data_IF_999141467913
#
_entry.id   IF_999141467913
#
_cell.length_a   1.000
_cell.length_b   1.000
_cell.length_c   1.000
_cell.angle_alpha   90.00
_cell.angle_beta   90.00
_cell.angle_gamma   90.00
#
_symmetry.space_group_name_H-M   'P 1'
#
loop_
_entity.id
_entity.type
_entity.pdbx_description
1 polymer ?
#
# COMPACT_ATOMS: atom_id res chain seq x y z
N UNK A 1 -24.91 -8.63 9.12
CA UNK A 1 -24.23 -8.96 10.19
C UNK A 1 -22.80 -8.53 9.88
N UNK A 2 -22.34 -7.82 10.34
CA UNK A 2 -21.08 -6.65 9.89
C UNK A 2 -19.52 -7.37 11.02
N UNK A 3 -19.72 -8.38 11.82
CA UNK A 3 -18.71 -8.92 12.62
C UNK A 3 -17.49 -9.54 12.04
N UNK A 4 -18.32 -10.68 11.32
CA UNK A 4 -17.11 -11.51 10.42
C UNK A 4 -15.90 -10.59 9.98
N UNK A 5 -16.17 -9.83 9.23
CA UNK A 5 -14.80 -9.16 8.28
C UNK A 5 -14.07 -8.48 9.51
N UNK A 6 -14.61 -7.91 10.48
CA UNK A 6 -13.68 -7.59 11.46
C UNK A 6 -12.87 -8.01 12.31
N UNK A 7 -13.15 -9.84 11.99
CA UNK A 7 -11.87 -10.88 13.17
C UNK A 7 -11.12 -10.99 12.38
N UNK A 8 -11.24 -11.11 10.54
CA UNK A 8 -9.82 -11.32 10.20
C UNK A 8 -8.85 -10.69 10.08
N UNK A 9 -9.45 -9.55 10.03
CA UNK A 9 -8.32 -8.38 9.67
C UNK A 9 -7.74 -8.17 11.55
N UNK A 10 -8.38 -8.53 12.52
CA UNK A 10 -8.17 -8.43 13.65
C UNK A 10 -7.13 -9.14 14.26
N UNK A 11 -7.47 -10.57 13.69
CA UNK A 11 -6.03 -11.67 14.09
C UNK A 11 -5.15 -11.62 13.49
N UNK A 12 -5.04 -10.84 11.97
CA UNK A 12 -3.78 -11.45 11.27
C UNK A 12 -3.14 -9.81 12.03
N UNK A 13 -4.08 -8.85 12.76
CA UNK A 13 -3.15 -7.61 13.19
C UNK A 13 -2.66 -8.21 14.12
N UNK A 14 -3.20 -8.99 15.00
CA UNK A 14 -2.79 -9.38 16.75
C UNK A 14 -1.51 -10.37 16.05
N UNK A 15 -1.57 -10.97 15.03
CA UNK A 15 -0.24 -12.16 14.49
C UNK A 15 0.83 -11.45 14.40
N UNK A 16 0.78 -10.28 13.30
CA UNK A 16 2.20 -9.22 12.85
C UNK A 16 2.34 -8.39 14.07
N UNK A 17 1.63 -7.55 14.79
CA UNK A 17 1.90 -7.29 16.42
C UNK A 17 2.66 -8.01 16.97
N UNK A 18 2.02 -9.23 17.39
CA UNK A 18 2.85 -10.40 18.45
C UNK A 18 3.94 -10.50 17.64
N UNK A 19 4.44 -10.95 16.53
CA UNK A 19 5.98 -10.98 15.89
C UNK A 19 6.61 -9.92 16.29
N UNK A 20 5.73 -8.92 15.87
CA UNK A 20 6.70 -7.74 16.03
C UNK A 20 7.12 -6.96 17.51
N UNK A 21 6.17 -6.95 18.25
CA UNK A 21 6.35 -6.88 19.83
C UNK A 21 7.74 -8.12 20.36
N UNK A 22 7.40 -8.82 19.94
CA UNK A 22 8.80 -10.46 20.39
C UNK A 22 9.96 -9.86 19.60
N UNK A 23 10.16 -9.28 18.54
CA UNK A 23 11.16 -8.90 17.93
C UNK A 23 12.07 -7.64 18.27
N UNK A 24 11.09 -6.78 18.55
CA UNK A 24 11.71 -5.15 18.54
C UNK A 24 11.60 -5.37 20.35
N UNK A 25 11.49 -6.01 21.00
CA UNK A 25 11.84 -5.73 22.26
C UNK A 25 10.81 -4.76 23.17
N UNK A 26 9.06 -4.58 22.87
CA UNK A 26 8.65 -3.44 23.24
C UNK A 26 7.49 -4.08 23.63
N UNK A 27 6.82 -3.37 24.48
CA UNK A 27 5.33 -3.49 25.21
C UNK A 27 4.08 -3.07 24.58
N UNK A 28 4.77 -2.01 23.53
CA UNK A 28 3.87 -1.13 22.91
C UNK A 28 4.40 -1.17 21.40
N UNK A 29 3.30 -1.68 20.34
CA UNK A 29 3.55 -1.89 18.59
C UNK A 29 2.78 -1.47 18.47
N UNK A 30 2.14 -0.26 17.40
CA UNK A 30 1.56 0.16 16.59
C UNK A 30 1.20 0.61 14.69
N UNK A 31 0.98 0.33 14.44
CA UNK A 31 1.46 0.08 12.76
C UNK A 31 0.75 1.51 12.65
N UNK A 32 1.23 2.14 11.64
CA UNK A 32 1.09 3.54 11.24
C UNK A 32 0.24 3.69 10.11
N UNK A 33 -0.17 2.77 9.37
CA UNK A 33 -0.17 2.87 7.98
C UNK A 33 -0.77 0.71 8.38
N UNK A 34 -1.36 0.66 6.75
CA UNK A 34 -1.57 -0.97 6.47
C UNK A 34 -1.02 -1.56 5.21
N UNK A 35 -1.08 -2.54 4.84
CA UNK A 35 -1.39 -2.91 3.93
C UNK A 35 -1.92 -3.93 3.62
N UNK A 36 -2.57 -4.16 2.10
CA UNK A 36 -3.86 -5.04 1.96
C UNK A 36 -3.05 -6.80 2.68
N UNK A 37 -4.30 -7.72 2.89
CA UNK A 37 -4.02 -9.12 2.91
C UNK A 37 -2.69 -10.00 2.22
N UNK A 38 -2.55 -9.19 0.41
CA UNK A 38 -1.79 -9.77 -0.28
C UNK A 38 -0.50 -9.36 -0.78
N UNK A 39 -0.35 -7.56 -0.20
CA UNK A 39 0.28 -6.57 -0.27
C UNK A 39 1.58 -6.88 0.83
N UNK A 40 2.84 -7.57 0.32
CA UNK A 40 3.87 -7.44 0.91
C UNK A 40 4.78 -6.40 1.11
N UNK A 41 5.76 -6.41 1.94
CA UNK A 41 6.92 -5.01 2.27
C UNK A 41 6.97 -4.39 3.54
N UNK A 42 6.90 -3.51 3.23
CA UNK A 42 7.30 -2.63 4.55
C UNK A 42 6.53 -1.59 4.99
N UNK A 43 6.68 -1.91 6.41
CA UNK A 43 5.42 -1.42 7.24
C UNK A 43 5.59 -0.48 8.41
N UNK A 44 5.99 0.45 8.63
CA UNK A 44 6.05 1.77 9.91
C UNK A 44 5.10 1.45 11.41
N UNK A 45 5.86 0.97 12.25
CA UNK A 45 5.27 0.80 13.40
C UNK A 45 5.97 1.61 14.19
N UNK A 46 4.91 1.90 15.23
CA UNK A 46 5.25 3.20 16.59
C UNK A 46 5.46 2.32 17.58
N UNK A 47 6.61 1.86 18.18
CA UNK A 47 7.23 1.65 19.54
C UNK A 47 6.83 2.31 20.93
N UNK A 48 5.85 3.62 20.96
CA UNK A 48 5.17 4.38 21.72
C UNK A 48 3.96 5.13 21.73
N UNK A 49 3.00 5.43 22.12
CA UNK A 49 2.15 6.23 22.44
C UNK A 49 2.14 7.42 21.01
N UNK A 50 3.23 8.36 22.25
CA UNK A 50 3.37 9.37 21.56
C UNK A 50 3.97 9.12 20.30
N UNK A 51 5.01 8.81 19.49
CA UNK A 51 5.32 8.32 18.64
C UNK A 51 4.49 7.78 17.26
N UNK A 52 3.43 7.02 17.60
CA UNK A 52 2.29 6.80 17.32
C UNK A 52 1.33 8.24 16.73
N UNK A 53 1.13 9.52 17.62
CA UNK A 53 0.54 9.64 17.52
C UNK A 53 1.49 11.01 16.21
N UNK A 54 2.51 11.41 16.72
CA UNK A 54 3.63 12.24 15.68
C UNK A 54 3.34 11.93 14.04
N UNK A 55 3.89 9.88 14.02
CA UNK A 55 4.38 9.84 12.67
C UNK A 55 2.66 9.40 11.89
N UNK A 56 1.11 9.61 12.74
CA UNK A 56 -0.18 9.47 11.96
C UNK A 56 0.05 10.76 11.33
N UNK A 57 -0.29 11.73 11.98
CA UNK A 57 0.40 13.76 11.64
C UNK A 57 1.16 13.57 10.46
N UNK A 58 2.75 12.82 10.74
CA UNK A 58 3.26 12.83 9.22
C UNK A 58 2.83 12.36 8.05
N UNK A 59 2.31 11.34 8.25
CA UNK A 59 1.08 10.30 7.34
C UNK A 59 0.15 11.25 6.71
N UNK A 60 -0.92 12.28 7.33
CA UNK A 60 -1.61 12.62 6.89
C UNK A 60 -1.29 13.90 6.45
N UNK A 61 0.17 14.62 6.86
CA UNK A 61 0.60 15.60 6.02
C UNK A 61 1.40 15.56 4.88
N UNK A 62 1.67 13.95 4.16
CA UNK A 62 2.56 13.69 3.46
C UNK A 62 3.62 14.05 3.77
N UNK A 63 3.92 14.07 4.60
CA UNK A 63 5.56 13.80 5.32
C UNK A 63 6.56 12.86 5.66
N UNK A 64 5.66 11.23 5.05
CA UNK A 64 6.12 10.05 4.77
C UNK A 64 6.29 9.73 3.48
N UNK A 65 6.95 9.87 2.90
CA UNK A 65 7.65 9.18 1.05
C UNK A 65 6.95 7.61 1.35
N UNK A 66 6.17 7.17 0.74
CA UNK A 66 6.22 5.60 0.72
C UNK A 66 6.08 5.00 -1.27
N UNK A 67 7.40 4.32 -1.20
CA UNK A 67 6.90 3.76 -2.89
C UNK A 67 6.87 2.64 -3.00
N UNK A 68 6.05 1.99 -3.67
CA UNK A 68 4.91 1.10 -4.22
C UNK A 68 5.66 0.17 -4.94
N UNK A 69 6.39 -0.87 -5.58
CA UNK A 69 6.26 -1.45 -6.92
C UNK A 69 4.81 -2.07 -7.09
N UNK A 70 4.86 -2.12 -8.54
CA UNK A 70 3.89 -3.39 -9.17
C UNK A 70 4.13 -3.54 -10.46
N UNK A 71 3.64 -4.52 -10.74
CA UNK A 71 3.92 -5.14 -12.19
C UNK A 71 3.19 -5.19 -12.52
N UNK A 72 2.79 -5.00 -14.30
CA UNK A 72 1.13 -4.73 -15.15
C UNK A 72 1.31 -5.32 -16.43
N UNK A 73 0.59 -6.13 -16.88
CA UNK A 73 1.03 -6.29 -18.14
C UNK A 73 0.91 -4.83 -19.17
N UNK A 74 1.88 -4.53 -19.99
CA UNK A 74 2.17 -3.72 -20.98
C UNK A 74 3.22 -4.02 -21.83
N UNK A 75 3.16 -3.62 -23.19
CA UNK A 75 3.54 -3.79 -24.71
C UNK A 75 5.50 -3.14 -24.50
N UNK A 76 5.10 -1.39 -23.73
CA UNK A 76 6.18 -0.65 -23.61
C UNK A 76 5.58 0.14 -21.99
N UNK A 77 6.83 0.42 -21.78
CA UNK A 77 6.70 1.67 -20.30
C UNK A 77 6.12 2.68 -20.57
N UNK A 78 5.15 2.21 -19.52
CA UNK A 78 3.81 2.92 -19.03
C UNK A 78 4.38 4.50 -18.86
N UNK A 79 3.84 5.70 -19.48
CA UNK A 79 4.45 7.11 -18.66
C UNK A 79 4.38 7.57 -17.61
N UNK A 80 5.11 8.47 -16.69
CA UNK A 80 4.45 8.36 -15.03
C UNK A 80 3.15 9.39 -15.42
N UNK A 81 2.45 9.92 -14.99
CA UNK A 81 0.94 10.43 -14.63
C UNK A 81 0.71 10.25 -13.14
N UNK A 82 -0.27 10.75 -12.90
CA UNK A 82 -0.99 11.08 -11.87
C UNK A 82 -2.40 10.57 -11.55
N UNK A 83 -3.38 9.66 -11.06
CA UNK A 83 -4.36 9.00 -11.13
C UNK A 83 -5.03 9.62 -10.26
N UNK A 84 -6.23 10.88 -10.17
CA UNK A 84 -6.73 11.15 -9.02
C UNK A 84 -8.36 10.93 -8.84
N UNK A 85 -8.83 9.58 -8.67
CA UNK A 85 -10.01 9.28 -8.82
C UNK A 85 -10.50 8.93 -7.42
N UNK A 86 -11.86 9.60 -7.11
CA UNK A 86 -12.64 8.68 -5.74
C UNK A 86 -12.67 7.55 -5.61
N UNK A 87 -12.63 6.87 -4.34
CA UNK A 87 -12.66 5.57 -4.47
C UNK A 87 -13.81 5.25 -3.39
N UNK A 88 -14.81 4.40 -3.69
CA UNK A 88 -15.71 3.90 -2.69
C UNK A 88 -16.03 2.43 -2.81
N UNK A 89 -16.79 1.82 -1.66
CA UNK A 89 -16.93 0.62 -1.32
C UNK A 89 -18.08 0.30 -2.86
N UNK A 90 -17.66 -1.00 -3.11
CA UNK A 90 -18.27 -1.95 -4.65
C UNK A 90 -19.45 -2.25 -3.83
N UNK A 91 -20.46 -1.92 -4.77
CA UNK A 91 -22.31 -2.33 -4.53
C UNK A 91 -22.27 -3.21 -4.50
N UNK A 92 -22.06 -4.68 -5.02
CA UNK A 92 -22.57 -5.96 -5.04
C UNK A 92 -21.54 -7.10 -4.49
N UNK A 93 -20.07 -6.75 -4.15
CA UNK A 93 -18.99 -7.15 -3.53
C UNK A 93 -18.13 -6.49 -2.31
N UNK A 94 -18.62 -7.13 -1.10
CA UNK A 94 -18.21 -6.35 0.20
C UNK A 94 -16.47 -6.23 0.46
N UNK A 95 -15.92 -7.06 -0.11
CA UNK A 95 -14.52 -6.78 -0.28
C UNK A 95 -13.66 -6.03 -1.34
N UNK A 96 -14.68 -5.81 -2.33
CA UNK A 96 -14.10 -4.68 -3.26
C UNK A 96 -13.81 -3.23 -3.49
N UNK A 97 -13.31 -2.38 -3.87
CA UNK A 97 -13.44 -1.49 -4.03
C UNK A 97 -13.60 -0.67 -5.40
N UNK A 98 -14.27 0.65 -5.85
CA UNK A 98 -14.24 0.59 -7.13
C UNK A 98 -14.50 2.44 -7.37
N UNK A 99 -13.86 3.04 -8.16
CA UNK A 99 -14.23 4.75 -8.42
C UNK A 99 -15.03 5.13 -8.53
N UNK A 100 -16.04 6.14 -8.13
CA UNK A 100 -17.21 6.30 -7.38
C UNK A 100 -16.74 7.63 -7.15
N UNK A 101 -18.00 8.93 -7.33
CA UNK A 101 -17.37 10.05 -7.35
C UNK A 101 -18.04 10.76 -5.86
N UNK A 102 -19.03 9.96 -5.34
CA UNK A 102 -19.19 9.64 -3.89
C UNK A 102 -18.51 8.60 -3.16
N UNK A 103 -17.15 8.43 -3.59
CA UNK A 103 -15.55 8.04 -3.11
C UNK A 103 -15.15 8.91 -2.31
N UNK A 104 -13.76 8.57 -1.26
CA UNK A 104 -12.53 9.30 -0.82
C UNK A 104 -12.28 9.50 -1.58
N UNK A 105 -11.62 10.96 -1.32
CA UNK A 105 -10.17 10.91 -2.40
C UNK A 105 -9.19 10.21 -2.62
N UNK A 106 -8.90 9.70 -3.51
CA UNK A 106 -7.74 9.04 -3.26
C UNK A 106 -6.49 9.63 -4.69
N UNK A 107 -5.41 9.82 -4.07
CA UNK A 107 -4.18 10.15 -5.32
C UNK A 107 -3.40 9.30 -5.29
N UNK A 108 -2.82 8.57 -6.62
CA UNK A 108 -1.68 7.36 -7.08
C UNK A 108 -0.94 8.49 -8.02
N UNK A 109 0.37 8.18 -8.04
CA UNK A 109 1.43 8.93 -8.80
C UNK A 109 2.39 7.66 -9.24
N UNK A 110 2.12 7.40 -10.37
CA UNK A 110 3.13 6.94 -11.28
C UNK A 110 4.48 7.25 -11.65
N UNK A 111 5.43 7.21 -11.28
CA UNK A 111 6.53 8.30 -10.83
C UNK A 111 7.82 7.74 -12.19
N UNK A 112 7.53 6.55 -11.99
CA UNK A 112 8.34 5.53 -13.25
C UNK A 112 8.00 4.40 -13.99
N UNK A 113 8.57 4.22 -14.43
CA UNK A 113 8.05 2.49 -15.14
C UNK A 113 9.30 2.01 -15.97
N UNK A 114 9.62 0.23 -15.64
CA UNK A 114 10.51 -0.31 -16.81
C UNK A 114 9.87 -1.95 -17.06
N UNK A 115 10.12 -1.89 -18.41
CA UNK A 115 9.93 -3.23 -18.36
C UNK A 115 10.86 -4.15 -18.14
N UNK A 116 10.51 -4.97 -17.10
CA UNK A 116 11.44 -6.10 -16.72
C UNK A 116 11.73 -7.28 -17.87
N UNK A 117 10.96 -7.89 -18.67
CA UNK A 117 10.98 -8.77 -19.23
C UNK A 117 9.56 -8.52 -20.48
N UNK A 118 9.54 -9.52 -21.61
CA UNK A 118 8.81 -9.03 -22.44
C UNK A 118 6.81 -8.86 -21.86
N UNK A 119 6.32 -8.18 -22.31
CA UNK A 119 4.97 -7.73 -21.70
C UNK A 119 4.77 -7.65 -20.57
N UNK A 120 5.94 -7.59 -19.71
CA UNK A 120 5.99 -7.14 -18.53
C UNK A 120 6.35 -5.66 -17.88
N UNK A 121 5.54 -4.92 -17.56
CA UNK A 121 6.31 -3.12 -17.15
C UNK A 121 6.34 -2.96 -15.73
N UNK A 122 7.21 -3.26 -14.70
CA UNK A 122 6.79 -2.52 -13.51
C UNK A 122 6.93 -1.35 -13.15
N UNK A 123 5.66 -0.76 -12.10
CA UNK A 123 5.93 0.73 -12.06
C UNK A 123 6.51 1.04 -10.66
N UNK A 124 7.03 1.98 -10.63
CA UNK A 124 7.45 2.54 -9.17
C UNK A 124 6.15 3.62 -9.13
N UNK A 125 5.46 3.63 -7.64
CA UNK A 125 4.26 3.99 -7.53
C UNK A 125 4.66 4.81 -6.20
N UNK A 126 4.02 6.30 -5.88
CA UNK A 126 3.84 7.20 -4.71
C UNK A 126 2.54 7.08 -4.36
N UNK A 127 2.25 6.85 -2.81
CA UNK A 127 0.82 7.54 -2.74
C UNK A 127 0.76 8.62 -1.74
N UNK A 128 -0.10 10.02 -1.82
CA UNK A 128 -0.45 10.78 -1.07
C UNK A 128 -1.46 10.33 -0.45
N UNK A 129 -2.44 9.42 -0.96
CA UNK A 129 -3.71 8.74 0.22
C UNK A 129 -3.29 7.09 0.38
N UNK A 130 -4.23 6.80 1.44
CA UNK A 130 -4.13 5.10 1.77
C UNK A 130 -5.78 4.90 1.37
N UNK A 131 -5.78 4.68 0.69
CA UNK A 131 -7.34 4.05 0.69
C UNK A 131 -7.43 2.70 0.25
N UNK A 132 -8.19 1.77 0.68
CA UNK A 132 -8.09 0.37 0.82
C UNK A 132 -8.58 0.07 -0.65
N UNK A 133 -7.49 -0.90 -1.12
CA UNK A 133 -7.44 -1.37 -2.52
C UNK A 133 -6.69 -0.42 -3.66
N UNK A 134 -6.50 0.53 -2.99
CA UNK A 134 -6.02 1.97 -3.44
C UNK A 134 -4.91 1.78 -5.36
N UNK A 135 -4.04 1.09 -4.93
CA UNK A 135 -3.30 1.35 -6.41
C UNK A 135 -4.25 -0.08 -7.21
N UNK A 136 -4.25 -0.81 -6.48
CA UNK A 136 -5.02 -2.21 -7.59
C UNK A 136 -6.63 -1.85 -8.42
N UNK A 137 -7.00 -1.04 -7.70
CA UNK A 137 -8.42 -0.43 -8.19
C UNK A 137 -7.76 0.59 -9.51
N UNK A 138 -6.76 1.57 -8.97
CA UNK A 138 -6.20 3.11 -9.66
C UNK A 138 -5.92 2.03 -11.17
N UNK A 139 -5.29 1.24 -11.13
CA UNK A 139 -4.26 0.65 -12.32
C UNK A 139 -4.93 -0.24 -12.89
N UNK A 140 -6.20 -0.93 -12.16
CA UNK A 140 -7.10 -1.71 -12.69
C UNK A 140 -8.14 -0.91 -13.64
N UNK A 141 -8.62 0.29 -13.42
CA UNK A 141 -9.65 1.67 -14.01
C UNK A 141 -8.53 1.97 -15.01
N UNK A 142 -7.21 2.43 -15.41
CA UNK A 142 -6.52 2.54 -16.56
C UNK A 142 -6.22 1.46 -17.14
N UNK A 143 -6.34 0.54 -17.01
CA UNK A 143 -6.55 -0.55 -17.98
C UNK A 143 -5.11 -1.49 -17.76
N UNK A 144 -4.40 -1.16 -16.99
CA UNK A 144 -3.30 -1.99 -16.27
C UNK A 144 -4.02 -2.84 -14.87
N UNK A 145 -4.23 -3.75 -14.72
CA UNK A 145 -4.62 -4.70 -13.51
C UNK A 145 -3.24 -4.88 -12.88
N UNK A 146 -2.80 -5.11 -11.42
CA UNK A 146 -1.73 -5.93 -10.96
C UNK A 146 -1.85 -6.89 -11.44
N UNK A 147 -0.56 -7.52 -11.87
CA UNK A 147 0.08 -8.84 -12.42
C UNK A 147 -0.62 -9.98 -10.62
N UNK A 148 -1.47 -11.09 -10.61
CA UNK A 148 -1.97 -11.93 -9.53
C UNK A 148 -3.01 -11.47 -9.01
N UNK A 149 -3.49 -10.11 -9.22
CA UNK A 149 -4.69 -9.79 -8.79
C UNK A 149 -6.02 -10.56 -8.58
N UNK A 150 -6.47 -11.23 -7.21
CA UNK A 150 -7.97 -12.05 -7.83
C UNK A 150 -8.57 -11.26 -7.55
N UNK A 151 -8.86 -9.60 -7.26
CA UNK A 151 -10.08 -8.95 -7.80
C UNK A 151 -10.14 -7.78 -8.61
N UNK A 152 -9.66 -7.36 -9.35
CA UNK A 152 -8.90 -6.33 -10.10
C UNK A 152 -8.47 -7.03 -11.59
N UNK A 153 -7.84 -7.78 -11.56
CA UNK A 153 -6.94 -8.71 -12.50
C UNK A 153 -7.84 -9.86 -12.94
N UNK A 154 -7.51 -10.51 -14.42
CA UNK A 154 -7.94 -11.44 -14.86
C UNK A 154 -6.88 -12.84 -14.75
N UNK A 155 -6.16 -12.28 -14.10
CA UNK A 155 -4.39 -13.74 -13.56
C UNK A 155 -5.44 -14.70 -12.89
N UNK A 156 -4.89 -15.49 -13.21
CA UNK A 156 -4.82 -17.16 -12.18
C UNK A 156 -3.66 -17.24 -11.48
N UNK A 157 -2.39 -16.26 -11.58
CA UNK A 157 -1.70 -16.41 -10.47
C UNK A 157 -1.52 -16.32 -9.30
N UNK A 158 -1.32 -17.05 -8.21
CA UNK A 158 -1.67 -17.46 -7.07
C UNK A 158 -1.20 -15.75 -5.69
N UNK A 159 -0.13 -14.98 -6.89
CA UNK A 159 0.44 -13.84 -5.84
C UNK A 159 0.63 -12.88 -6.31
N UNK A 160 -0.17 -11.76 -5.47
CA UNK A 160 -0.37 -10.23 -5.97
C UNK A 160 0.92 -9.89 -5.94
N UNK A 161 1.18 -9.56 -7.72
CA UNK A 161 2.71 -8.61 -7.70
C UNK A 161 2.88 -7.02 -7.39
N UNK A 162 2.54 -6.71 -5.42
CA UNK A 162 2.61 -5.45 -5.27
C UNK A 162 3.09 -5.59 -3.94
N UNK A 163 4.26 -4.89 -4.05
CA UNK A 163 4.74 -4.59 -2.55
C UNK A 163 5.15 -2.63 -2.33
N UNK A 164 5.05 -2.97 -0.82
CA UNK A 164 6.10 -1.43 -0.09
C UNK A 164 7.15 -1.67 -0.20
N UNK A 165 8.16 -0.97 -1.43
CA UNK A 165 9.45 -1.29 -1.88
C UNK A 165 10.30 -0.39 -0.68
N UNK A 166 10.09 1.15 -0.60
CA UNK A 166 10.51 2.06 0.20
C UNK A 166 10.02 2.97 0.76
N UNK A 167 10.77 3.20 1.60
CA UNK A 167 10.01 3.86 3.13
C UNK A 167 10.79 5.31 3.31
N UNK A 168 10.78 6.50 3.47
CA UNK A 168 11.40 7.43 3.83
C UNK A 168 10.85 8.43 4.14
N UNK A 169 11.37 9.17 5.46
CA UNK A 169 10.66 10.32 5.88
C UNK A 169 11.87 10.93 6.85
N UNK A 170 12.17 11.85 7.66
CA UNK A 170 12.56 12.57 8.57
C UNK A 170 11.87 12.33 9.95
N UNK A 171 13.04 11.74 10.55
CA UNK A 171 12.61 11.35 11.91
C UNK A 171 12.38 12.39 13.07
N UNK A 172 11.33 12.46 13.55
CA UNK A 172 11.03 13.95 14.10
C UNK A 172 11.34 14.40 15.58
N UNK A 173 12.74 13.28 16.07
CA UNK A 173 13.19 13.85 17.38
C UNK A 173 14.60 14.02 17.14
N UNK A 174 14.98 13.18 16.26
CA UNK A 174 16.59 13.10 15.71
C UNK A 174 16.88 14.02 14.59
N UNK A 175 15.97 14.35 13.96
CA UNK A 175 15.91 15.09 12.67
C UNK A 175 16.96 14.21 11.64
N UNK A 176 17.09 13.03 11.29
CA UNK A 176 18.04 12.00 10.67
C UNK A 176 16.95 11.68 9.36
N UNK A 177 17.25 11.70 8.28
CA UNK A 177 16.80 10.87 7.27
C UNK A 177 16.49 9.49 7.48
N UNK A 178 15.08 8.87 7.77
CA UNK A 178 15.30 7.45 7.64
C UNK A 178 14.78 6.88 6.34
N UNK A 179 15.77 6.42 5.48
CA UNK A 179 15.34 5.63 4.29
C UNK A 179 15.35 3.98 4.52
N UNK A 180 14.50 3.30 3.76
CA UNK A 180 14.70 1.93 3.86
C UNK A 180 14.35 1.47 2.86
N UNK A 181 14.87 0.58 1.74
CA UNK A 181 14.27 -0.09 0.56
C UNK A 181 14.46 -1.57 1.03
N UNK A 182 13.73 -2.05 0.23
CA UNK A 182 14.16 -3.91 0.15
C UNK A 182 15.15 -4.34 -1.04
N UNK A 183 15.69 -3.30 -1.50
CA UNK A 183 17.19 -3.35 -2.09
C UNK A 183 18.11 -3.35 -1.97
N UNK A 184 17.80 -2.70 -0.29
CA UNK A 184 18.99 -2.65 0.62
C UNK A 184 19.57 -4.18 1.30
N UNK A 185 19.23 -5.25 0.64
CA UNK A 185 19.76 -6.68 1.00
C UNK A 185 20.63 -7.28 0.80
#
# INVERSE_FOLDING_TARGET
DSSTSRGLGDVYKRQLMNHVIYTVDSEYVEPIHRLDQETVGLLIVAKNPLMKKILDRMLEYNEITRIYKANVKALLPIKPQTIDMPIGKDKFHSNKRRISNTGQRAITHIIDSKMIKEGVCQLDIKLDTGRTHQIRVHLAEIGHPVIGDPLYGTSTLRQLELNSHQIEFTHPLTQEIISVSLDDK
#
